data_IF_177686167734
#
_entry.id   IF_177686167734
#
_cell.length_a   1.000
_cell.length_b   1.000
_cell.length_c   1.000
_cell.angle_alpha   90.00
_cell.angle_beta   90.00
_cell.angle_gamma   90.00
#
_symmetry.space_group_name_H-M   'P 1'
#
loop_
_entity.id
_entity.type
_entity.pdbx_description
1 polymer ?
#
# COMPACT_ATOMS: atom_id res chain seq x y z
N UNK A 1 -1.92 -28.34 25.08
CA UNK A 1 -3.11 -27.86 24.48
C UNK A 1 -2.72 -26.85 23.12
N UNK A 2 -3.14 -27.13 21.85
CA UNK A 2 -1.85 -26.98 21.01
C UNK A 2 -2.73 -25.51 20.29
N UNK A 3 -2.25 -24.57 20.76
CA UNK A 3 -2.57 -23.32 19.85
C UNK A 3 -2.85 -23.14 18.70
N UNK A 4 -1.53 -23.57 17.83
CA UNK A 4 -1.74 -23.52 16.89
C UNK A 4 -2.61 -24.48 16.07
N UNK A 5 -3.44 -25.78 16.32
CA UNK A 5 -4.45 -26.39 16.27
C UNK A 5 -5.55 -25.75 16.10
N UNK A 6 -5.95 -25.21 17.07
CA UNK A 6 -6.90 -24.40 17.51
C UNK A 6 -7.28 -23.02 16.58
N UNK A 7 -5.97 -22.41 16.11
CA UNK A 7 -5.93 -21.07 15.23
C UNK A 7 -6.11 -21.43 14.02
N UNK A 8 -5.47 -22.96 13.61
CA UNK A 8 -6.35 -23.37 11.91
C UNK A 8 -7.49 -23.78 11.82
N UNK A 9 -8.16 -24.14 13.15
CA UNK A 9 -9.57 -24.25 12.91
C UNK A 9 -10.61 -23.45 13.31
N UNK A 10 -10.02 -22.39 14.02
CA UNK A 10 -10.47 -21.15 13.32
C UNK A 10 -10.46 -19.90 12.47
N UNK A 11 -8.83 -20.18 11.64
CA UNK A 11 -9.19 -19.76 10.44
C UNK A 11 -9.91 -20.41 9.32
N UNK A 12 -9.86 -21.69 9.59
CA UNK A 12 -10.87 -22.61 8.63
C UNK A 12 -12.25 -22.47 8.45
N UNK A 13 -12.76 -22.46 9.65
CA UNK A 13 -14.31 -22.20 9.97
C UNK A 13 -14.52 -20.72 9.16
N UNK A 14 -13.19 -19.98 9.51
CA UNK A 14 -14.05 -18.48 9.75
C UNK A 14 -13.68 -18.20 7.85
N UNK A 15 -12.72 -18.68 7.48
CA UNK A 15 -12.74 -18.91 5.88
C UNK A 15 -13.86 -19.69 5.14
N UNK A 16 -14.31 -20.72 5.58
CA UNK A 16 -16.19 -21.43 5.49
C UNK A 16 -16.98 -20.58 5.26
N UNK A 17 -17.08 -19.94 6.52
CA UNK A 17 -18.00 -18.91 6.58
C UNK A 17 -18.09 -17.49 5.51
N UNK A 18 -16.47 -17.30 5.53
CA UNK A 18 -16.63 -15.97 4.71
C UNK A 18 -16.57 -16.41 3.18
N UNK A 19 -16.22 -18.13 2.65
CA UNK A 19 -16.64 -18.48 1.20
C UNK A 19 -18.11 -18.57 0.92
N UNK A 20 -18.82 -19.06 2.45
CA UNK A 20 -20.48 -18.90 2.20
C UNK A 20 -20.98 -17.34 2.23
N UNK A 21 -20.68 -16.85 2.80
CA UNK A 21 -20.48 -14.88 2.90
C UNK A 21 -20.38 -14.13 1.53
N UNK A 22 -19.46 -14.87 1.07
CA UNK A 22 -19.02 -14.31 -0.36
C UNK A 22 -19.93 -14.79 -1.45
N UNK A 23 -20.75 -15.79 -1.48
CA UNK A 23 -21.35 -16.70 -2.38
C UNK A 23 -22.97 -15.70 -2.13
N UNK A 24 -23.09 -15.76 -0.95
CA UNK A 24 -24.44 -15.33 -0.59
C UNK A 24 -24.68 -13.49 -0.72
N UNK A 25 -23.24 -13.15 -0.89
CA UNK A 25 -23.55 -11.71 -1.24
C UNK A 25 -23.37 -11.04 -2.09
N UNK A 26 -23.17 -12.34 -3.62
CA UNK A 26 -22.73 -12.47 -4.97
C UNK A 26 -21.61 -11.32 -5.06
N UNK A 27 -20.63 -11.39 -4.35
CA UNK A 27 -19.67 -10.46 -4.33
C UNK A 27 -18.50 -11.36 -5.91
N UNK A 28 -18.34 -10.30 -6.31
CA UNK A 28 -17.34 -10.96 -8.16
C UNK A 28 -16.66 -11.98 -7.59
N UNK A 29 -15.67 -12.66 -8.93
CA UNK A 29 -14.23 -13.04 -8.71
C UNK A 29 -13.85 -12.29 -9.36
N UNK A 30 -12.61 -11.50 -8.41
CA UNK A 30 -11.19 -10.47 -8.71
C UNK A 30 -10.22 -11.11 -10.06
N UNK A 31 -10.41 -10.89 -11.15
CA UNK A 31 -9.22 -10.62 -12.12
C UNK A 31 -8.33 -9.64 -11.24
N UNK A 32 -7.15 -10.17 -11.32
CA UNK A 32 -6.39 -8.72 -10.30
C UNK A 32 -5.29 -8.57 -11.87
N UNK A 33 -5.42 -9.49 -12.95
CA UNK A 33 -4.61 -8.83 -14.29
C UNK A 33 -4.93 -8.01 -15.20
N UNK A 34 -6.91 -7.84 -14.79
CA UNK A 34 -7.75 -7.01 -15.87
C UNK A 34 -8.03 -5.54 -14.61
N UNK A 35 -7.48 -6.15 -13.47
CA UNK A 35 -7.84 -5.12 -12.45
C UNK A 35 -7.68 -3.41 -13.16
N UNK A 36 -5.84 -3.26 -13.53
CA UNK A 36 -5.34 -2.27 -13.95
C UNK A 36 -5.91 -1.79 -15.07
N UNK A 37 -6.68 -2.45 -16.16
CA UNK A 37 -7.60 -1.89 -17.41
C UNK A 37 -8.71 -1.58 -16.64
N UNK A 38 -9.34 -1.57 -16.06
CA UNK A 38 -10.84 -0.97 -15.00
C UNK A 38 -10.50 0.40 -14.62
N UNK A 39 -8.92 0.18 -13.40
CA UNK A 39 -8.98 1.40 -13.11
C UNK A 39 -8.72 2.48 -14.00
N UNK A 40 -8.51 2.14 -15.07
CA UNK A 40 -7.95 3.50 -16.14
C UNK A 40 -9.41 3.46 -16.53
N UNK A 41 -10.28 3.41 -16.73
CA UNK A 41 -11.67 3.10 -17.18
C UNK A 41 -12.44 4.35 -15.95
N UNK A 42 -12.22 4.28 -14.90
CA UNK A 42 -12.22 5.50 -13.74
C UNK A 42 -11.43 6.62 -13.69
N UNK A 43 -10.05 6.83 -14.21
CA UNK A 43 -9.51 7.65 -14.06
C UNK A 43 -10.14 9.17 -13.86
N UNK A 44 -10.96 9.43 -15.10
CA UNK A 44 -11.82 10.45 -15.07
C UNK A 44 -12.56 10.48 -13.85
N UNK A 45 -13.36 9.99 -12.47
CA UNK A 45 -13.84 9.95 -12.13
C UNK A 45 -12.92 10.56 -10.78
N UNK A 46 -11.89 9.88 -10.77
CA UNK A 46 -10.63 10.25 -9.67
C UNK A 46 -10.01 12.15 -9.91
N UNK A 47 -9.87 12.47 -11.63
CA UNK A 47 -9.61 13.60 -11.89
C UNK A 47 -10.47 14.32 -11.39
N UNK A 48 -11.76 14.58 -11.75
CA UNK A 48 -12.84 15.45 -11.14
C UNK A 48 -12.85 14.99 -9.92
N UNK A 49 -12.38 14.84 -8.74
CA UNK A 49 -12.32 14.40 -7.47
C UNK A 49 -10.61 15.85 -7.33
N UNK A 50 -10.09 15.71 -8.07
CA UNK A 50 -8.51 16.53 -7.56
C UNK A 50 -8.66 18.01 -7.88
N UNK A 51 -9.71 17.93 -9.08
CA UNK A 51 -9.93 19.77 -9.92
C UNK A 51 -11.11 19.92 -9.13
N UNK A 52 -11.54 19.34 -8.06
CA UNK A 52 -12.37 19.92 -7.26
C UNK A 52 -13.98 20.00 -7.78
N UNK A 53 -14.24 19.03 -8.53
CA UNK A 53 -15.62 19.30 -9.71
C UNK A 53 -16.41 18.12 -8.82
N UNK A 54 -15.66 17.35 -7.74
CA UNK A 54 -16.59 16.12 -7.35
C UNK A 54 -16.63 16.50 -5.85
N UNK A 55 -17.13 17.01 -4.84
CA UNK A 55 -17.07 16.83 -3.01
C UNK A 55 -16.96 15.40 -2.82
N UNK A 56 -16.19 15.00 -2.82
CA UNK A 56 -16.12 13.42 -1.79
C UNK A 56 -16.49 13.37 -0.55
N UNK A 57 -17.24 12.65 -0.35
CA UNK A 57 -17.60 12.43 1.18
C UNK A 57 -16.46 11.61 2.30
N UNK A 58 -15.29 11.40 1.51
CA UNK A 58 -14.27 10.89 2.45
C UNK A 58 -13.89 12.37 2.45
N UNK A 59 -13.52 13.16 1.93
CA UNK A 59 -12.52 13.95 2.16
C UNK A 59 -13.14 14.95 3.81
N UNK A 60 -14.64 15.24 4.12
CA UNK A 60 -15.09 15.50 5.32
C UNK A 60 -14.81 14.50 5.98
N UNK A 61 -14.50 13.26 6.47
CA UNK A 61 -14.36 12.52 7.17
C UNK A 61 -12.93 12.22 7.34
N UNK A 62 -12.03 12.48 6.51
CA UNK A 62 -10.27 12.96 6.73
C UNK A 62 -9.87 13.74 7.40
N UNK A 63 -10.74 15.34 7.03
CA UNK A 63 -10.37 16.36 7.58
C UNK A 63 -11.23 16.08 8.81
N UNK A 64 -12.41 15.35 9.29
CA UNK A 64 -12.07 15.24 10.87
C UNK A 64 -11.39 14.58 11.61
N UNK A 65 -11.10 13.41 11.14
CA UNK A 65 -9.90 12.30 11.80
C UNK A 65 -8.45 13.43 11.55
N UNK A 66 -8.25 14.21 10.87
CA UNK A 66 -6.93 14.78 10.62
C UNK A 66 -6.99 15.91 12.18
N UNK A 67 -8.26 16.60 11.97
CA UNK A 67 -8.55 17.66 12.89
C UNK A 67 -8.83 17.15 14.61
N UNK A 68 -8.89 16.11 14.23
CA UNK A 68 -9.09 15.41 15.65
C UNK A 68 -7.78 14.54 16.04
N UNK A 69 -6.81 14.06 15.56
CA UNK A 69 -5.63 13.72 15.81
C UNK A 69 -4.77 14.89 15.94
N UNK A 70 -4.42 16.13 15.66
CA UNK A 70 -3.56 17.37 16.22
C UNK A 70 -4.25 17.64 17.86
N UNK A 71 -4.94 16.96 18.35
CA UNK A 71 -5.22 17.04 20.06
C UNK A 71 -4.55 15.84 21.11
N UNK A 72 -3.87 14.89 20.28
CA UNK A 72 -3.55 13.62 20.62
C UNK A 72 -2.20 13.54 20.50
N UNK A 73 -1.35 13.19 21.55
CA UNK A 73 -0.19 12.97 20.81
C UNK A 73 0.62 11.98 20.28
N UNK A 74 1.34 11.89 19.17
CA UNK A 74 1.45 11.55 18.06
C UNK A 74 2.13 9.94 18.19
N UNK A 75 2.07 8.90 19.80
CA UNK A 75 2.32 8.20 20.21
C UNK A 75 0.86 6.70 19.68
N UNK A 76 -0.27 8.02 19.90
CA UNK A 76 -1.53 7.05 20.40
C UNK A 76 -2.02 6.74 18.69
N UNK A 77 -1.65 7.71 17.59
CA UNK A 77 -2.43 7.51 16.34
C UNK A 77 -1.67 6.82 15.31
N UNK A 78 -0.25 6.45 15.74
CA UNK A 78 0.88 5.25 15.59
C UNK A 78 0.66 3.91 15.97
N UNK A 79 0.15 3.55 17.17
CA UNK A 79 -0.30 2.52 17.33
C UNK A 79 -1.65 1.91 17.68
N UNK A 80 -2.47 2.87 16.57
CA UNK A 80 -3.71 2.51 15.89
C UNK A 80 -3.03 1.81 14.67
N UNK A 81 -1.88 1.47 14.30
CA UNK A 81 -1.25 0.95 13.01
C UNK A 81 -2.17 0.92 11.89
N UNK A 82 -3.35 1.32 11.86
CA UNK A 82 -4.22 0.84 10.89
C UNK A 82 -4.74 2.09 10.00
N UNK A 83 -4.42 2.43 9.19
CA UNK A 83 -4.68 3.33 8.14
C UNK A 83 -6.70 3.33 8.47
N UNK A 84 -7.28 3.75 9.36
CA UNK A 84 -8.54 3.08 9.60
C UNK A 84 -9.37 4.11 9.15
N UNK A 85 -10.23 2.89 8.34
CA UNK A 85 -11.43 3.20 7.97
C UNK A 85 -12.10 3.21 6.50
N UNK A 86 -11.02 3.18 5.49
CA UNK A 86 -11.64 2.42 4.32
C UNK A 86 -10.68 2.36 3.55
N UNK A 87 -9.95 0.56 4.01
CA UNK A 87 -10.15 -0.65 3.33
C UNK A 87 -10.89 -0.89 1.86
N UNK A 88 -10.39 -1.25 1.02
CA UNK A 88 -10.66 -1.23 -0.10
C UNK A 88 -11.79 -2.39 -0.56
N UNK A 89 -12.63 -2.57 0.81
CA UNK A 89 -13.92 -3.38 0.32
C UNK A 89 -13.11 -5.15 0.72
N UNK A 90 -13.73 -5.47 -0.06
CA UNK A 90 -13.87 -6.93 -0.56
C UNK A 90 -12.52 -7.37 -1.27
N UNK A 91 -12.06 -5.77 -2.12
CA UNK A 91 -10.70 -6.06 -2.90
C UNK A 91 -9.40 -6.01 -1.83
N UNK A 92 -10.16 -6.14 -0.56
CA UNK A 92 -8.53 -6.41 0.61
C UNK A 92 -7.18 -5.56 0.60
N UNK A 93 -6.19 -5.51 1.23
CA UNK A 93 -4.54 -4.85 1.20
C UNK A 93 -4.09 -4.94 0.20
N UNK A 94 -4.30 -6.02 -0.78
CA UNK A 94 -3.41 -6.80 -2.12
C UNK A 94 -4.59 -5.50 -3.25
N UNK A 95 -5.69 -5.42 -3.43
CA UNK A 95 -6.51 -4.22 -4.70
C UNK A 95 -6.23 -2.71 -3.60
N UNK A 96 -5.95 -2.49 -2.39
CA UNK A 96 -5.73 -1.54 -2.50
C UNK A 96 -4.10 -0.51 -2.46
N UNK A 97 -3.40 -1.35 -2.72
CA UNK A 97 -2.33 -1.35 -2.94
C UNK A 97 -2.39 -0.73 -4.44
N UNK A 98 -2.70 -1.64 -5.34
CA UNK A 98 -2.87 -2.00 -6.54
C UNK A 98 -3.58 -0.73 -7.19
N UNK A 99 -4.89 0.04 -6.49
CA UNK A 99 -4.96 1.31 -6.42
C UNK A 99 -4.34 2.37 -6.50
N UNK A 100 -3.47 2.51 -4.86
CA UNK A 100 -2.97 3.34 -4.63
C UNK A 100 -1.58 3.85 -5.76
N UNK A 101 -0.86 2.26 -5.90
CA UNK A 101 -0.05 2.58 -6.95
C UNK A 101 -0.34 3.06 -8.45
N UNK A 102 -1.37 2.97 -8.67
CA UNK A 102 -1.92 3.13 -9.92
C UNK A 102 -2.21 4.41 -10.07
N UNK A 103 -3.27 5.05 -8.79
CA UNK A 103 -3.33 6.35 -8.70
C UNK A 103 -2.21 7.35 -8.84
N UNK A 104 -1.10 7.23 -8.04
CA UNK A 104 0.04 7.47 -7.68
C UNK A 104 1.07 7.65 -8.95
N UNK A 105 0.82 6.81 -9.23
CA UNK A 105 1.47 6.62 -10.71
C UNK A 105 0.95 7.57 -11.98
N UNK A 106 -0.37 7.44 -12.10
CA UNK A 106 -1.24 8.17 -12.83
C UNK A 106 -1.47 9.82 -12.63
N UNK A 107 -1.21 10.26 -11.41
CA UNK A 107 -1.64 11.63 -10.82
C UNK A 107 -0.73 12.32 -10.38
N UNK A 108 0.35 12.10 -10.37
CA UNK A 108 1.46 12.22 -9.45
C UNK A 108 1.91 13.85 -9.76
N UNK A 109 1.52 14.27 -11.13
CA UNK A 109 1.82 15.65 -10.87
C UNK A 109 0.73 16.74 -10.45
N UNK A 110 -0.42 16.27 -10.26
CA UNK A 110 -1.53 16.88 -9.89
C UNK A 110 -1.37 16.46 -8.77
N UNK A 111 -0.98 15.19 -7.85
CA UNK A 111 -1.12 15.09 -6.60
C UNK A 111 -0.40 16.23 -5.92
N UNK A 112 1.23 16.48 -7.09
CA UNK A 112 2.37 17.16 -6.40
C UNK A 112 1.93 18.68 -6.91
N UNK A 113 1.04 19.30 -7.45
CA UNK A 113 0.62 20.66 -7.88
C UNK A 113 -0.19 20.97 -6.39
N UNK A 114 -1.69 20.11 -6.02
CA UNK A 114 -2.61 19.70 -5.41
C UNK A 114 -1.76 20.11 -3.83
N UNK A 115 -0.83 19.28 -3.54
CA UNK A 115 0.05 19.60 -2.22
C UNK A 115 0.34 20.86 -1.78
N UNK A 116 0.64 21.65 -2.87
CA UNK A 116 0.80 22.82 -1.98
C UNK A 116 0.09 24.04 -2.14
N UNK A 117 -1.11 23.39 -1.86
CA UNK A 117 -2.36 24.30 -2.16
C UNK A 117 -3.70 23.70 -1.17
N UNK A 118 -3.49 22.15 -0.89
CA UNK A 118 -4.00 21.59 -0.46
C UNK A 118 -3.84 21.43 1.20
N UNK A 119 -4.56 21.68 2.35
CA UNK A 119 -4.58 21.77 3.37
C UNK A 119 -4.71 20.80 4.22
N UNK A 120 -5.55 19.28 3.65
CA UNK A 120 -5.01 18.36 3.86
C UNK A 120 -3.51 17.22 3.47
N UNK A 121 -3.32 17.87 2.16
CA UNK A 121 -1.84 17.23 2.29
C UNK A 121 -1.19 18.48 2.94
N UNK A 122 -0.91 19.36 3.44
CA UNK A 122 0.07 20.23 3.53
C UNK A 122 0.40 19.47 5.09
N UNK A 123 -0.27 18.91 5.86
CA UNK A 123 -0.44 18.61 7.04
C UNK A 123 0.60 16.90 7.20
N UNK A 124 1.91 17.17 7.98
CA UNK A 124 2.97 16.29 7.90
C UNK A 124 2.37 15.17 9.39
N UNK A 125 2.62 14.23 8.87
CA UNK A 125 2.19 12.93 9.73
C UNK A 125 1.84 11.68 9.48
N UNK A 126 1.66 10.78 9.79
CA UNK A 126 1.62 9.26 9.25
C UNK A 126 -0.09 9.03 8.90
N UNK A 127 -0.53 10.48 9.24
CA UNK A 127 -2.20 10.26 8.48
C UNK A 127 -2.54 11.56 7.60
N UNK A 128 -1.63 12.13 7.41
CA UNK A 128 -0.84 13.51 6.10
C UNK A 128 0.03 13.39 4.93
N UNK A 129 -0.10 14.31 4.03
CA UNK A 129 0.77 14.57 3.50
C UNK A 129 -0.20 13.64 2.18
N UNK A 130 0.71 13.58 0.61
CA UNK A 130 0.13 12.90 -0.72
C UNK A 130 -0.51 11.08 -0.28
N UNK A 131 0.47 10.59 0.46
CA UNK A 131 0.29 9.60 0.67
C UNK A 131 -1.31 8.91 1.65
N UNK A 132 -1.35 10.21 2.75
CA UNK A 132 -2.64 10.06 3.71
C UNK A 132 -3.86 10.45 2.78
N UNK A 133 -3.41 11.11 1.59
CA UNK A 133 -5.02 11.86 0.89
C UNK A 133 -5.20 10.62 0.06
N UNK A 134 -4.35 9.70 -0.78
CA UNK A 134 -4.48 8.81 -1.77
C UNK A 134 -5.14 7.95 -0.98
N UNK A 135 -4.69 7.33 0.24
CA UNK A 135 -5.31 6.07 0.96
C UNK A 135 -6.93 6.68 1.26
N UNK A 136 -6.49 8.08 1.93
CA UNK A 136 -8.14 8.56 2.93
C UNK A 136 -9.07 8.42 1.76
N UNK A 137 -9.29 9.04 1.03
CA UNK A 137 -9.82 9.77 -0.16
C UNK A 137 -9.96 8.87 -1.57
N UNK A 138 -8.73 8.77 -2.52
CA UNK A 138 -8.78 8.45 -3.58
C UNK A 138 -9.35 6.95 -3.67
N UNK A 139 -8.45 6.02 -3.17
CA UNK A 139 -8.17 4.66 -2.79
C UNK A 139 -9.84 4.38 -2.90
N UNK A 140 -10.74 4.87 -1.45
CA UNK A 140 -12.16 4.16 -1.24
C UNK A 140 -13.19 4.73 -2.69
N UNK A 141 -12.52 6.01 -2.97
CA UNK A 141 -13.70 6.46 -4.37
C UNK A 141 -13.26 5.55 -5.55
N UNK A 142 -11.95 5.49 -5.47
CA UNK A 142 -11.85 4.09 -6.55
C UNK A 142 -12.28 2.82 -6.11
N UNK A 143 -12.73 2.11 -5.45
CA UNK A 143 -13.04 1.18 -5.25
C UNK A 143 -14.49 1.35 -4.95
N UNK A 144 -15.39 2.39 -4.34
CA UNK A 144 -16.46 2.40 -4.73
C UNK A 144 -17.25 2.18 -6.28
N UNK A 145 -15.98 3.23 -7.20
CA UNK A 145 -16.53 3.04 -8.50
C UNK A 145 -16.45 1.51 -9.21
N UNK A 146 -15.62 1.07 -8.64
CA UNK A 146 -15.51 -0.49 -9.11
C UNK A 146 -17.18 -1.26 -8.47
N UNK A 147 -16.93 -0.94 -7.08
CA UNK A 147 -18.22 -1.72 -6.54
C UNK A 147 -19.07 -1.37 -7.13
N UNK A 148 -19.97 -0.44 -7.67
CA UNK A 148 -20.75 -0.02 -8.51
C UNK A 148 -20.59 -0.65 -10.17
N UNK A 149 -19.61 -0.71 -10.32
CA UNK A 149 -19.44 -1.53 -12.16
C UNK A 149 -19.84 -3.06 -11.86
N UNK A 150 -19.20 -3.58 -10.65
CA UNK A 150 -19.10 -4.86 -10.21
C UNK A 150 -20.60 -5.45 -9.93
N UNK A 151 -21.17 -4.74 -8.81
CA UNK A 151 -22.61 -5.22 -8.17
C UNK A 151 -23.50 -4.23 -8.78
N UNK A 152 -23.22 -3.44 -9.88
CA UNK A 152 -24.84 -2.92 -10.59
C UNK A 152 -25.67 -1.65 -9.82
N UNK A 153 -24.77 -1.28 -8.98
CA UNK A 153 -25.54 -0.53 -7.70
C UNK A 153 -25.00 0.99 -7.45
N UNK A 154 -26.22 1.92 -7.20
CA UNK A 154 -26.09 3.02 -6.91
C UNK A 154 -25.20 3.33 -6.08
N UNK A 155 -24.16 4.70 -6.10
CA UNK A 155 -22.92 4.99 -5.09
C UNK A 155 -23.12 4.71 -3.65
N UNK A 156 -24.53 4.75 -2.79
CA UNK A 156 -24.63 5.04 -1.31
C UNK A 156 -24.65 3.66 -1.27
N UNK A 157 -24.92 2.68 -1.85
CA UNK A 157 -25.46 0.83 -1.91
C UNK A 157 -23.87 0.64 -2.11
N UNK A 158 -22.76 1.00 -2.90
CA UNK A 158 -21.50 1.00 -3.07
C UNK A 158 -20.71 1.14 -1.82
N UNK A 159 -21.06 2.03 -1.19
CA UNK A 159 -20.02 2.73 -0.23
C UNK A 159 -20.35 1.67 1.22
N UNK A 160 -21.67 1.29 1.00
CA UNK A 160 -21.79 0.09 2.18
C UNK A 160 -21.60 -1.26 1.90
N UNK A 161 -21.64 -1.82 0.93
CA UNK A 161 -21.10 -2.74 0.60
C UNK A 161 -19.07 -2.59 0.86
N UNK A 162 -18.61 -1.62 0.56
CA UNK A 162 -17.32 -1.35 1.03
C UNK A 162 -16.96 -1.49 2.37
N UNK A 163 -17.96 -0.34 3.58
CA UNK A 163 -17.58 -0.88 4.37
C UNK A 163 -17.68 -2.52 5.19
N UNK A 164 -19.20 -3.41 4.43
CA UNK A 164 -19.59 -4.34 5.10
C UNK A 164 -18.52 -5.47 4.62
N UNK A 165 -17.90 -5.55 3.45
CA UNK A 165 -17.01 -6.36 2.96
C UNK A 165 -15.62 -6.07 3.41
N UNK A 166 -15.19 -5.01 4.04
CA UNK A 166 -13.68 -4.16 4.36
C UNK A 166 -13.37 -5.86 5.25
N UNK A 167 -13.72 -6.23 6.44
CA UNK A 167 -13.47 -7.69 6.94
C UNK A 167 -13.18 -9.16 6.34
N UNK A 168 -13.78 -8.78 5.08
CA UNK A 168 -13.72 -10.56 4.22
C UNK A 168 -12.87 -10.19 3.16
N UNK A 169 -12.51 -9.29 2.64
CA UNK A 169 -11.95 -8.51 1.72
C UNK A 169 -10.46 -8.34 2.48
N UNK A 170 -10.34 -8.74 3.27
CA UNK A 170 -9.01 -8.56 4.05
C UNK A 170 -8.14 -9.79 4.68
N UNK A 171 -9.36 -10.94 4.48
CA UNK A 171 -9.12 -12.20 4.90
C UNK A 171 -8.99 -13.37 3.80
N UNK A 172 -9.71 -12.92 2.25
CA UNK A 172 -9.30 -13.32 1.01
C UNK A 172 -8.55 -12.95 0.28
N UNK A 173 -8.48 -11.27 -0.14
CA UNK A 173 -7.10 -10.73 -0.37
C UNK A 173 -6.32 -9.81 0.19
N UNK A 174 -5.84 -10.36 1.38
CA UNK A 174 -4.83 -9.97 2.11
C UNK A 174 -3.58 -10.04 0.62
N UNK A 175 -2.51 -9.06 1.04
CA UNK A 175 -1.28 -9.20 0.58
C UNK A 175 -0.52 -10.15 1.45
N UNK A 176 -0.22 -11.59 0.75
CA UNK A 176 0.62 -12.54 1.19
C UNK A 176 2.10 -11.39 1.10
N UNK A 177 2.64 -11.42 2.23
CA UNK A 177 3.91 -11.05 2.28
C UNK A 177 4.76 -11.63 2.17
N UNK A 178 5.55 -11.49 0.58
CA UNK A 178 6.45 -11.73 -0.50
C UNK A 178 7.35 -11.86 1.12
N UNK A 179 7.50 -13.06 1.12
CA UNK A 179 8.43 -13.43 1.88
C UNK A 179 10.14 -12.95 1.55
N UNK A 180 10.56 -12.18 2.54
CA UNK A 180 11.93 -11.33 2.14
C UNK A 180 12.13 -12.82 2.64
N UNK A 181 13.39 -13.06 2.07
CA UNK A 181 14.41 -13.93 2.20
C UNK A 181 15.60 -13.16 3.00
N UNK A 182 15.32 -13.20 4.46
CA UNK A 182 16.60 -12.60 5.13
C UNK A 182 17.77 -13.45 4.44
N UNK A 183 18.52 -12.75 3.78
CA UNK A 183 19.65 -12.96 3.38
C UNK A 183 20.47 -13.25 4.56
N UNK A 184 20.47 -13.86 5.48
CA UNK A 184 21.38 -13.67 6.77
C UNK A 184 23.06 -13.18 5.96
N UNK A 185 23.01 -11.99 6.34
CA UNK A 185 24.30 -11.63 5.94
C UNK A 185 25.13 -12.67 6.90
N UNK A 186 26.12 -13.39 7.37
CA UNK A 186 27.06 -14.06 7.86
C UNK A 186 27.85 -13.43 8.28
N UNK A 187 28.11 -12.63 9.30
CA UNK A 187 28.78 -11.66 10.05
C UNK A 187 30.01 -11.90 10.37
N UNK A 188 30.19 -12.91 10.60
CA UNK A 188 31.60 -14.27 11.03
C UNK A 188 32.30 -15.20 10.08
N UNK A 189 33.00 -14.04 9.56
CA UNK A 189 34.54 -15.47 9.04
C UNK A 189 35.55 -13.94 8.65
N UNK A 190 35.92 -13.50 9.97
CA UNK A 190 37.56 -12.94 9.72
C UNK A 190 38.01 -13.58 10.83
N UNK A 191 38.55 -15.27 10.86
CA UNK A 191 39.66 -15.49 11.54
C UNK A 191 40.38 -15.83 10.74
N UNK A 192 41.92 -16.28 10.76
CA UNK A 192 42.85 -15.43 10.83
C UNK A 192 43.79 -16.09 11.25
N UNK A 193 44.84 -16.67 10.46
CA UNK A 193 45.99 -16.99 10.35
C UNK A 193 47.23 -16.51 9.03
N UNK A 194 47.95 -15.88 10.08
CA UNK A 194 49.58 -15.57 9.25
C UNK A 194 50.15 -17.00 9.59
N UNK A 195 51.32 -16.72 8.38
CA UNK A 195 53.09 -16.85 8.26
C UNK A 195 53.40 -17.43 7.05
N UNK A 196 54.02 -16.81 6.25
CA UNK A 196 55.30 -16.70 5.74
C UNK A 196 55.39 -18.02 4.46
N UNK A 197 55.69 -17.33 3.50
CA UNK A 197 56.86 -18.14 2.58
C UNK A 197 57.36 -17.03 1.50
N UNK A 198 58.78 -16.74 1.15
CA UNK A 198 59.88 -16.18 0.76
C UNK A 198 59.99 -16.18 -0.58
N UNK A 199 59.39 -15.58 -1.69
CA UNK A 199 60.10 -15.79 -2.59
C UNK A 199 60.78 -14.30 -3.67
N UNK A 200 62.04 -14.22 -3.06
CA UNK A 200 62.87 -12.82 -4.01
C UNK A 200 63.12 -13.34 -5.49
N UNK A 201 62.48 -12.91 -6.11
CA UNK A 201 63.30 -12.41 -7.36
C UNK A 201 63.85 -11.17 -8.21
N UNK A 202 65.37 -10.68 -8.14
CA UNK A 202 65.79 -9.68 -8.68
C UNK A 202 65.78 -8.88 -9.62
N UNK A 203 66.20 -7.46 -9.07
CA UNK A 203 66.71 -6.22 -10.25
C UNK A 203 66.00 -5.93 -11.59
N UNK A 204 65.63 -4.99 -12.09
CA UNK A 204 66.24 -3.64 -12.49
C UNK A 204 65.64 -2.60 -12.66
N UNK A 205 66.24 -1.02 -11.78
CA UNK A 205 66.25 -0.14 -12.55
C UNK A 205 67.11 0.36 -13.52
N UNK A 206 67.56 1.73 -14.00
CA UNK A 206 66.12 2.54 -14.70
C UNK A 206 65.79 3.15 -16.14
N UNK A 207 65.80 3.89 -17.04
CA UNK A 207 66.31 4.95 -17.05
C UNK A 207 65.24 6.10 -17.46
N UNK A 208 65.54 7.38 -17.53
CA UNK A 208 65.25 8.44 -17.85
C UNK A 208 65.14 9.06 -19.41
N UNK A 209 64.43 10.01 -19.74
CA UNK A 209 64.18 11.08 -21.26
C UNK A 209 63.49 10.51 -22.12
N UNK A 210 62.56 10.94 -22.83
CA UNK A 210 63.02 12.77 -23.66
C UNK A 210 62.00 13.51 -23.99
N UNK A 211 62.26 14.85 -24.25
CA UNK A 211 61.04 15.75 -24.55
C UNK A 211 61.22 15.74 -25.93
N UNK A 212 60.22 16.40 -26.70
CA UNK A 212 60.22 17.46 -27.47
C UNK A 212 58.78 17.22 -28.73
N UNK A 213 58.25 18.63 -28.72
CA UNK A 213 58.47 20.22 -28.61
C UNK A 213 56.98 21.05 -28.44
#
# INVERSE_FOLDING_TARGET
>A
MNLRLQEKFCQAHKARTADDVWQDRGYPRIDWSALHSRLRAHHGHIHAILDGHYESPYYKQHAKLVSQSKGRSAGSAAASGRFTGLRAGYYGTKGEKIMAENIIQKFSDELRSLSRTEPLMAISGASGGVSGYVHAILVPEMAVSLIMEDMHCDRDKARLILADSADIGEMFNAEEDEKVQRVEVDLLNTSGTNDDDDEVFHTQKPRKGFRLA
#
